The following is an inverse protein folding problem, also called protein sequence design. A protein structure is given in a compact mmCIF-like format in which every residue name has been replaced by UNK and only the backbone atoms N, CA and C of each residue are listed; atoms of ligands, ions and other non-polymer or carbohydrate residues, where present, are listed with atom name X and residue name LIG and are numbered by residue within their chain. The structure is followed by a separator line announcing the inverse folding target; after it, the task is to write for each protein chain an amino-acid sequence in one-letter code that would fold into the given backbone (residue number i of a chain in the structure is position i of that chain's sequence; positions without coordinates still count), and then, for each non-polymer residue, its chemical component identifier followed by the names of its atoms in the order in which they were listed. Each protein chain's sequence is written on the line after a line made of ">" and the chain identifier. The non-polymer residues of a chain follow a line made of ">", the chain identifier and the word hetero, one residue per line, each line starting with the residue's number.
data_IF_616261533527
#
_entry.id   IF_616261533527
#
_cell.length_a   1.000
_cell.length_b   1.000
_cell.length_c   1.000
_cell.angle_alpha   90.00
_cell.angle_beta   90.00
_cell.angle_gamma   90.00
#
_symmetry.space_group_name_H-M   'P 1'
#
loop_
_entity.id
_entity.type
_entity.pdbx_description
1 polymer ?
#
# COMPACT_ATOMS: atom_id res chain seq x y z
N UNK A 1 13.79 0.04 26.88
CA UNK A 1 14.07 -1.13 26.40
C UNK A 1 14.40 -0.72 25.01
N UNK A 2 14.85 -1.73 23.72
CA UNK A 2 15.34 -1.61 22.92
C UNK A 2 14.72 -2.54 21.46
N UNK A 3 14.05 -2.12 21.15
CA UNK A 3 13.80 -2.39 19.75
C UNK A 3 14.29 -2.13 18.37
N UNK A 4 14.51 -3.72 17.60
CA UNK A 4 14.72 -3.80 16.61
C UNK A 4 13.83 -4.39 15.27
N UNK A 5 12.95 -3.63 14.32
CA UNK A 5 12.66 -4.38 13.69
C UNK A 5 13.42 -4.31 12.45
N UNK A 6 13.08 -5.49 11.48
CA UNK A 6 13.98 -6.14 10.29
C UNK A 6 12.88 -6.18 9.45
N UNK A 7 13.30 -5.02 7.89
CA UNK A 7 12.32 -5.31 7.43
C UNK A 7 13.00 -5.43 5.75
N UNK A 8 12.40 -6.53 4.58
CA UNK A 8 13.19 -6.36 3.44
C UNK A 8 11.93 -5.04 2.65
N UNK A 9 11.36 -4.67 2.86
CA UNK A 9 10.40 -3.30 2.46
C UNK A 9 11.22 -2.57 2.19
N UNK A 10 12.24 -2.29 1.56
CA UNK A 10 12.85 -0.64 1.37
C UNK A 10 12.48 0.56 1.01
N UNK A 11 11.18 0.16 0.10
CA UNK A 11 10.09 1.74 -0.13
C UNK A 11 9.44 2.22 1.14
N UNK A 12 8.78 0.84 2.41
CA UNK A 12 8.51 1.38 3.61
C UNK A 12 9.27 1.98 4.29
N UNK A 13 10.73 1.42 4.68
CA UNK A 13 11.41 2.27 5.61
C UNK A 13 11.90 3.61 4.75
N UNK A 14 11.94 3.84 3.42
CA UNK A 14 12.04 5.04 2.93
C UNK A 14 10.92 6.25 3.08
N UNK A 15 9.51 5.38 3.45
CA UNK A 15 8.38 6.18 3.80
C UNK A 15 8.47 6.59 5.28
N UNK A 16 9.00 5.74 6.12
CA UNK A 16 8.72 6.16 7.64
C UNK A 16 10.32 6.95 7.76
N UNK A 17 11.04 6.97 7.26
CA UNK A 17 11.90 8.31 7.24
C UNK A 17 11.80 9.25 6.74
N UNK A 18 11.03 9.63 5.67
CA UNK A 18 10.46 10.66 5.02
C UNK A 18 9.13 11.53 6.00
N UNK A 19 8.96 10.67 6.74
CA UNK A 19 7.77 10.57 7.33
C UNK A 19 6.61 11.12 6.74
N UNK A 20 6.32 9.83 5.76
CA UNK A 20 5.22 10.40 4.28
C UNK A 20 3.96 9.82 5.42
N UNK A 21 3.17 11.00 5.76
CA UNK A 21 1.77 11.04 6.09
C UNK A 21 0.79 10.84 5.72
N UNK A 22 0.56 10.63 4.50
CA UNK A 22 -0.29 10.50 2.95
C UNK A 22 -1.04 9.05 3.11
N UNK A 23 -0.08 8.45 3.72
CA UNK A 23 -0.16 6.58 3.22
C UNK A 23 -0.62 6.24 5.07
N UNK A 24 -2.32 5.84 5.03
CA UNK A 24 -2.61 5.92 6.33
C UNK A 24 -1.59 4.43 7.10
N UNK A 25 -1.15 3.45 6.39
CA UNK A 25 0.00 2.55 7.34
C UNK A 25 0.81 3.04 7.80
N UNK A 26 1.55 3.68 7.09
CA UNK A 26 2.82 4.37 7.30
C UNK A 26 2.72 5.56 8.89
N UNK A 27 1.03 6.26 8.72
CA UNK A 27 0.98 6.85 9.72
C UNK A 27 0.68 6.17 11.34
N UNK A 28 -0.35 4.95 10.94
CA UNK A 28 -0.33 3.88 12.40
C UNK A 28 1.11 3.93 12.73
N UNK A 29 1.98 2.91 12.22
CA UNK A 29 3.48 2.35 12.19
C UNK A 29 4.03 4.13 13.15
N UNK A 30 4.04 4.91 12.55
CA UNK A 30 4.76 6.70 13.00
C UNK A 30 4.03 6.74 14.43
N UNK A 31 2.80 6.60 14.96
CA UNK A 31 2.52 6.92 15.70
C UNK A 31 2.64 5.57 17.30
N UNK A 32 2.93 4.37 16.70
CA UNK A 32 3.31 3.32 17.48
C UNK A 32 4.15 4.14 17.73
N UNK A 33 5.25 4.18 17.05
CA UNK A 33 6.66 3.97 16.85
C UNK A 33 6.70 5.42 18.25
N UNK A 34 6.29 6.36 17.83
CA UNK A 34 6.35 7.79 18.40
C UNK A 34 5.73 6.70 20.37
N UNK A 35 4.85 6.27 19.99
CA UNK A 35 4.23 5.77 21.51
C UNK A 35 5.38 5.21 22.56
N UNK A 36 6.31 4.10 21.87
CA UNK A 36 7.57 3.48 22.16
C UNK A 36 8.14 4.56 22.47
N UNK A 37 8.76 5.35 21.68
CA UNK A 37 9.83 6.72 22.53
C UNK A 37 9.34 7.33 23.18
N UNK A 38 7.90 7.58 23.31
CA UNK A 38 7.59 8.14 24.74
C UNK A 38 7.63 7.53 25.82
N UNK A 39 7.66 6.35 25.55
CA UNK A 39 7.92 5.44 26.92
C UNK A 39 9.62 5.12 27.40
N UNK A 40 10.61 5.78 26.97
CA UNK A 40 11.90 5.80 26.84
C UNK A 40 12.65 4.16 26.25
N UNK A 41 11.68 4.20 25.23
CA UNK A 41 12.29 2.64 24.78
C UNK A 41 13.57 3.79 23.03
N UNK A 42 14.27 2.45 22.88
CA UNK A 42 14.81 2.98 21.61
C UNK A 42 14.19 1.96 20.53
N UNK A 43 14.22 2.15 19.49
CA UNK A 43 13.53 2.13 18.09
C UNK A 43 14.21 1.70 17.08
N UNK A 44 14.48 0.87 16.57
CA UNK A 44 15.81 1.34 15.46
C UNK A 44 14.80 0.24 14.23
N UNK A 45 14.66 0.39 12.96
CA UNK A 45 14.98 -0.37 11.62
C UNK A 45 15.75 -0.60 11.19
N UNK A 46 15.95 -1.49 9.79
CA UNK A 46 17.45 -1.90 9.21
C UNK A 46 16.44 -2.50 8.11
N UNK A 47 16.91 -2.69 7.27
CA UNK A 47 16.73 -3.34 6.02
C UNK A 47 17.45 -4.36 5.96
N UNK A 48 16.94 -5.53 5.39
CA UNK A 48 17.41 -6.95 5.00
C UNK A 48 17.27 -7.46 4.29
N UNK A 49 17.63 -8.42 2.67
CA UNK A 49 17.45 -8.65 1.55
C UNK A 49 16.68 -9.93 1.84
N UNK A 50 15.63 -9.47 0.87
CA UNK A 50 14.70 -10.83 0.56
C UNK A 50 14.95 -12.06 0.49
N UNK A 51 14.17 -13.23 0.75
CA UNK A 51 14.58 -14.31 0.19
C UNK A 51 16.10 -14.99 0.27
N UNK A 52 16.91 -14.48 1.54
CA UNK A 52 18.50 -14.97 1.95
C UNK A 52 18.61 -15.79 2.76
N UNK A 53 17.29 -16.86 3.25
CA UNK A 53 17.20 -17.98 4.50
C UNK A 53 17.31 -17.26 5.89
N UNK A 54 16.69 -15.51 5.63
CA UNK A 54 16.37 -15.15 7.28
C UNK A 54 15.17 -16.01 7.95
N UNK A 55 15.18 -16.67 8.81
CA UNK A 55 13.88 -17.25 9.59
C UNK A 55 12.83 -16.53 10.14
N UNK A 56 13.35 -15.15 10.35
CA UNK A 56 12.22 -14.29 11.15
C UNK A 56 11.85 -13.65 9.36
N UNK A 57 12.62 -13.50 8.26
CA UNK A 57 11.77 -12.99 7.39
C UNK A 57 10.71 -13.73 6.35
N UNK A 58 11.09 -14.87 6.58
CA UNK A 58 10.60 -16.02 6.16
C UNK A 58 9.24 -16.28 6.97
N UNK A 59 9.39 -16.24 7.95
CA UNK A 59 8.03 -16.42 8.72
C UNK A 59 7.22 -15.16 8.25
N UNK A 60 7.70 -13.66 8.71
CA UNK A 60 6.70 -12.78 7.77
C UNK A 60 6.16 -12.85 6.87
N UNK A 61 7.04 -13.28 5.62
CA UNK A 61 5.96 -13.65 4.27
C UNK A 61 5.27 -14.66 4.78
N UNK A 62 4.97 -16.15 5.33
CA UNK A 62 4.85 -16.93 5.32
C UNK A 62 3.53 -16.18 5.66
N UNK A 63 3.19 -15.54 7.56
CA UNK A 63 2.04 -14.58 7.99
C UNK A 63 1.25 -13.97 7.49
N UNK A 64 2.19 -12.49 5.91
CA UNK A 64 1.62 -11.71 5.36
C UNK A 64 0.89 -12.79 3.93
N UNK A 65 1.47 -14.09 3.71
CA UNK A 65 0.63 -14.82 2.64
C UNK A 65 -0.73 -15.56 3.18
N UNK A 66 -0.72 -15.74 4.19
CA UNK A 66 -1.75 -16.66 5.22
C UNK A 66 -2.94 -15.42 5.88
N UNK A 67 -2.59 -14.25 5.43
CA UNK A 67 -3.65 -13.00 6.25
C UNK A 67 -4.37 -12.97 5.22
N UNK A 68 -4.37 -13.05 3.88
CA UNK A 68 -4.99 -13.04 2.95
C UNK A 68 -6.30 -13.86 2.91
N UNK A 69 -6.36 -15.17 3.16
CA UNK A 69 -7.32 -15.82 3.72
C UNK A 69 -8.08 -15.46 4.74
N UNK A 70 -7.98 -14.30 5.46
CA UNK A 70 -8.84 -13.95 6.60
C UNK A 70 -10.03 -13.02 5.84
N UNK A 71 -10.77 -12.66 6.75
CA UNK A 71 -11.57 -11.33 6.83
C UNK A 71 -11.16 -10.26 6.60
N UNK A 72 -11.38 -9.03 5.63
CA UNK A 72 -11.21 -7.65 5.05
C UNK A 72 -11.07 -7.43 6.75
N UNK A 73 -10.51 -6.33 7.16
CA UNK A 73 -10.25 -5.80 8.08
C UNK A 73 -11.28 -4.74 8.07
N UNK A 74 -11.72 -3.32 8.73
CA UNK A 74 -12.02 -2.24 8.38
C UNK A 74 -10.75 -1.62 8.44
N UNK A 75 -10.05 -1.36 7.74
CA UNK A 75 -8.72 -0.83 7.05
C UNK A 75 -9.00 1.18 6.51
N UNK A 76 -8.36 1.78 6.72
CA UNK A 76 -8.25 3.14 5.56
C UNK A 76 -7.48 2.62 4.65
N UNK A 77 -8.23 2.53 3.06
CA UNK A 77 -7.71 2.64 2.38
C UNK A 77 -6.99 3.79 1.70
N UNK A 78 -5.45 3.37 0.87
CA UNK A 78 -5.02 4.95 0.76
C UNK A 78 -6.19 5.82 -0.50
N UNK A 79 -5.74 6.80 -0.67
CA UNK A 79 -6.55 7.50 -1.81
C UNK A 79 -6.02 7.72 -2.82
N UNK A 80 -4.76 7.31 -2.98
CA UNK A 80 -4.10 6.48 -4.01
C UNK A 80 -4.70 5.52 -4.74
N UNK A 81 -5.48 4.73 -4.65
CA UNK A 81 -5.78 3.35 -4.44
C UNK A 81 -7.39 3.43 -5.40
N UNK A 82 -7.91 4.54 -4.63
CA UNK A 82 -9.50 5.06 -4.95
C UNK A 82 -9.06 6.24 -6.75
N UNK A 83 -7.82 6.56 -6.99
CA UNK A 83 -7.57 7.23 -8.13
C UNK A 83 -7.64 5.86 -9.28
N UNK A 84 -7.06 4.55 -9.09
CA UNK A 84 -6.72 4.16 -10.13
C UNK A 84 -9.00 3.24 -10.34
N UNK A 85 -9.31 2.82 -8.99
CA UNK A 85 -10.78 2.44 -9.29
C UNK A 85 -11.63 3.73 -9.88
N UNK A 86 -11.81 5.08 -9.63
CA UNK A 86 -12.26 6.13 -10.31
C UNK A 86 -11.84 6.01 -11.20
N UNK A 87 -10.63 6.30 -12.27
CA UNK A 87 -10.38 6.11 -13.38
C UNK A 87 -10.99 5.01 -14.48
N UNK A 88 -11.00 3.94 -13.87
CA UNK A 88 -11.68 2.41 -14.42
C UNK A 88 -13.08 2.40 -14.89
N UNK A 89 -13.49 3.42 -13.61
CA UNK A 89 -15.18 3.01 -14.03
C UNK A 89 -15.93 4.64 -14.93
N UNK A 90 -14.36 5.55 -14.34
CA UNK A 90 -14.95 6.60 -15.42
C UNK A 90 -14.23 6.55 -16.75
N UNK A 91 -13.83 5.79 -16.97
CA UNK A 91 -13.98 5.33 -18.27
C UNK A 91 -14.82 4.02 -18.76
N UNK A 92 -15.04 3.43 -18.27
CA UNK A 92 -16.08 2.64 -18.69
C UNK A 92 -17.40 3.11 -19.10
N UNK A 93 -17.89 4.25 -17.95
CA UNK A 93 -18.88 5.23 -18.16
C UNK A 93 -19.07 6.05 -19.83
N UNK A 94 -17.58 6.77 -19.78
CA UNK A 94 -17.67 7.55 -20.97
C UNK A 94 -17.18 6.44 -22.38
N UNK A 95 -17.06 5.34 -22.49
CA UNK A 95 -16.70 4.28 -23.64
C UNK A 95 -18.19 4.03 -23.59
N UNK A 96 -19.15 3.89 -22.77
CA UNK A 96 -20.93 3.28 -22.84
C UNK A 96 -21.17 4.86 -23.21
N UNK A 97 -20.61 5.92 -22.90
CA UNK A 97 -21.75 7.09 -24.00
C UNK A 97 -20.91 7.02 -25.12
N UNK A 98 -19.94 6.75 -25.43
CA UNK A 98 -19.40 6.65 -26.83
C UNK A 98 -20.06 6.13 -27.56
N UNK A 99 -20.26 5.36 -27.06
CA UNK A 99 -20.78 3.71 -28.15
C UNK A 99 -22.31 3.81 -27.92
N UNK A 100 -22.86 4.65 -27.82
CA UNK A 100 -24.13 5.45 -27.98
C UNK A 100 -24.36 6.18 -29.05
N UNK A 101 -23.09 6.75 -29.52
CA UNK A 101 -22.88 8.60 -30.06
C UNK A 101 -22.59 7.79 -31.62
N UNK A 102 -23.44 6.92 -32.24
CA UNK A 102 -23.30 6.47 -33.30
C UNK A 102 -23.21 7.49 -34.28
N UNK A 103 -23.82 8.78 -34.64
CA UNK A 103 -23.79 9.66 -35.57
C UNK A 103 -22.15 10.57 -35.51
N UNK A 104 -20.67 9.99 -34.33
CA UNK A 104 -19.98 10.68 -34.24
C UNK A 104 -18.79 10.32 -35.48
N UNK A 105 -18.40 11.36 -36.34
CA UNK A 105 -17.42 10.79 -37.17
C UNK A 105 -16.54 10.15 -36.90
N UNK A 106 -16.02 10.36 -35.50
CA UNK A 106 -14.93 9.26 -35.05
C UNK A 106 -15.25 8.21 -34.03
N UNK A 107 -16.71 8.06 -34.22
CA UNK A 107 -17.08 6.50 -33.54
C UNK A 107 -16.24 5.26 -34.60
N UNK A 108 -16.05 5.38 -35.74
CA UNK A 108 -15.30 4.43 -36.37
C UNK A 108 -13.67 4.28 -36.17
N UNK A 109 -12.73 5.00 -35.74
CA UNK A 109 -11.43 5.28 -35.37
C UNK A 109 -10.84 5.19 -34.17
N UNK A 110 -11.88 5.02 -32.93
CA UNK A 110 -11.08 5.03 -31.52
C UNK A 110 -12.27 4.05 -30.63
N UNK A 111 -11.75 2.79 -31.65
CA UNK A 111 -12.15 1.57 -30.52
C UNK A 111 -10.82 1.40 -29.43
N UNK A 112 -10.91 1.31 -27.76
CA UNK A 112 -10.09 1.54 -27.55
C UNK A 112 -9.65 0.40 -26.54
#
# INVERSE_FOLDING_TARGET
>A
GRFLFLSDSLSCLQSLEILEFSHPLICDILCRVHGLLARNNDVVFMWVPSHVGLAGNTAADAAAKASLALPVTNSTVPHSDYKSLIRVHVLKKWQQAWNLETNNKLHSTNQW
#
